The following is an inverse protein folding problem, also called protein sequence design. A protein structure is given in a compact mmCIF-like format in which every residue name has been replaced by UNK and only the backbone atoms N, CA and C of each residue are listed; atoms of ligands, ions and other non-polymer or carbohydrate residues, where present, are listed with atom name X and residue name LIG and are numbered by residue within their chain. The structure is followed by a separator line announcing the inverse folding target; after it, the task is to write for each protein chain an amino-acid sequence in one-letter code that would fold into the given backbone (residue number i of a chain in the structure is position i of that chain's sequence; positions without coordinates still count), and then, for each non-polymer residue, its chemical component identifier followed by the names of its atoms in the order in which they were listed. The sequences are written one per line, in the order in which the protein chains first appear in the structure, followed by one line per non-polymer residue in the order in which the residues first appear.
data_IF_100744164727
#
_entry.id   IF_100744164727
#
_cell.length_a   1.000
_cell.length_b   1.000
_cell.length_c   1.000
_cell.angle_alpha   90.00
_cell.angle_beta   90.00
_cell.angle_gamma   90.00
#
_symmetry.space_group_name_H-M   'P 1'
#
loop_
_entity.id
_entity.type
_entity.pdbx_description
1 polymer ?
#
# COMPACT_ATOMS: atom_id res chain seq x y z
N UNK A 1 12.83 14.29 -2.96
CA UNK A 1 12.08 13.71 -2.45
C UNK A 1 12.24 13.25 -1.21
N UNK A 2 11.04 13.45 -0.10
CA UNK A 2 10.58 13.18 1.01
C UNK A 2 9.55 12.35 1.54
N UNK A 3 10.32 11.10 2.47
CA UNK A 3 9.15 10.15 2.89
C UNK A 3 8.61 10.76 4.36
N UNK A 4 7.69 10.90 4.96
CA UNK A 4 7.57 11.53 5.94
C UNK A 4 5.62 11.02 6.46
N UNK A 5 5.63 11.56 7.70
CA UNK A 5 3.76 11.33 8.22
C UNK A 5 3.01 11.98 7.24
N UNK A 6 1.51 11.76 7.02
CA UNK A 6 0.67 12.33 6.32
C UNK A 6 -0.22 13.19 7.62
N UNK A 7 -0.03 14.72 7.28
CA UNK A 7 -1.41 15.44 7.81
C UNK A 7 -2.38 15.26 7.21
N UNK A 8 -3.63 15.39 8.22
CA UNK A 8 -4.56 15.97 7.55
C UNK A 8 -5.30 16.43 6.01
N UNK A 9 -4.22 17.64 6.12
CA UNK A 9 -3.76 18.33 4.79
C UNK A 9 -3.78 17.62 3.54
N UNK A 10 -3.55 16.26 3.87
CA UNK A 10 -2.65 15.01 2.76
C UNK A 10 -3.93 14.53 2.50
N UNK A 11 -4.92 14.43 2.67
CA UNK A 11 -6.05 13.49 3.05
C UNK A 11 -6.44 13.64 1.24
N UNK A 12 -6.29 14.89 1.29
CA UNK A 12 -7.34 15.19 -0.88
C UNK A 12 -6.15 14.80 -1.97
N UNK A 13 -4.64 14.37 -1.31
CA UNK A 13 -3.97 14.00 -2.30
C UNK A 13 -3.94 12.64 -2.45
N UNK A 14 -4.40 12.27 -1.33
CA UNK A 14 -4.08 10.17 -1.26
C UNK A 14 -5.61 10.03 -1.76
N UNK A 15 -6.71 10.70 -1.57
CA UNK A 15 -7.74 10.57 -2.58
C UNK A 15 -7.84 10.25 -3.84
N UNK A 16 -7.13 11.40 -4.31
CA UNK A 16 -6.83 11.35 -5.88
C UNK A 16 -6.01 10.61 -6.02
N UNK A 17 -4.84 10.24 -6.07
CA UNK A 17 -3.45 9.50 -6.12
C UNK A 17 -4.17 7.87 -6.05
N UNK A 18 -5.16 7.62 -4.77
CA UNK A 18 -5.59 5.96 -4.71
C UNK A 18 -6.33 6.33 -6.27
N UNK A 19 -7.53 7.28 -6.69
CA UNK A 19 -8.45 7.12 -8.04
C UNK A 19 -7.58 6.75 -9.24
N UNK A 20 -6.49 7.41 -9.63
CA UNK A 20 -6.00 7.39 -10.43
C UNK A 20 -5.11 6.33 -10.63
N UNK A 21 -4.55 5.61 -9.47
CA UNK A 21 -3.41 4.38 -9.09
C UNK A 21 -4.39 3.31 -10.02
N UNK A 22 -6.06 3.23 -9.01
CA UNK A 22 -6.07 1.70 -9.30
C UNK A 22 -7.49 2.04 -10.40
N UNK A 23 -7.94 2.92 -11.20
CA UNK A 23 -8.62 3.19 -12.06
C UNK A 23 -8.36 1.82 -13.66
N UNK A 24 -6.91 1.94 -13.51
CA UNK A 24 -6.50 0.46 -14.20
C UNK A 24 -7.62 -1.03 -14.24
N UNK A 25 -7.82 -0.93 -13.12
CA UNK A 25 -8.32 -2.20 -12.42
C UNK A 25 -10.09 -2.36 -12.14
N UNK A 26 -10.55 -1.28 -12.93
CA UNK A 26 -12.02 -1.31 -12.12
C UNK A 26 -12.69 -2.12 -13.94
N UNK A 27 -12.37 -2.28 -15.15
CA UNK A 27 -12.62 -2.63 -16.17
C UNK A 27 -12.32 -4.22 -15.74
N UNK A 28 -10.66 -4.62 -15.35
CA UNK A 28 -10.58 -5.96 -15.53
C UNK A 28 -10.95 -6.54 -14.34
N UNK A 29 -11.24 -5.90 -13.05
CA UNK A 29 -12.14 -6.84 -11.95
C UNK A 29 -14.16 -6.44 -12.28
N UNK A 30 -14.20 -5.65 -13.03
CA UNK A 30 -15.89 -5.40 -13.14
C UNK A 30 -16.57 -5.03 -11.98
N UNK A 31 -15.56 -4.16 -11.03
CA UNK A 31 -15.90 -3.43 -9.67
C UNK A 31 -14.88 -2.61 -9.43
N UNK A 32 -14.74 -1.43 -8.85
CA UNK A 32 -13.88 -0.61 -7.94
C UNK A 32 -13.26 -1.61 -7.38
N UNK A 33 -12.24 -1.88 -7.39
CA UNK A 33 -10.96 -2.63 -6.42
C UNK A 33 -11.25 -1.91 -4.62
N UNK A 34 -11.13 -2.42 -3.59
CA UNK A 34 -11.22 -2.13 -2.28
C UNK A 34 -10.32 -0.29 -2.22
N UNK A 35 -9.03 -0.78 -2.62
CA UNK A 35 -8.06 0.64 -2.51
C UNK A 35 -8.09 1.84 -2.76
N UNK A 36 -9.14 1.55 -3.54
CA UNK A 36 -9.61 2.82 -4.57
C UNK A 36 -10.23 4.03 -3.90
N UNK A 37 -11.06 3.73 -2.88
CA UNK A 37 -11.15 4.73 -2.15
C UNK A 37 -11.51 4.49 -0.63
N UNK A 38 -9.66 5.00 -0.11
CA UNK A 38 -9.16 4.83 1.21
C UNK A 38 -9.86 5.38 2.39
N UNK A 39 -10.32 4.43 3.65
CA UNK A 39 -11.35 5.62 4.50
C UNK A 39 -9.73 5.11 5.11
N UNK A 40 -9.14 6.02 6.46
CA UNK A 40 -8.34 6.03 7.09
C UNK A 40 -8.76 6.10 8.40
N UNK A 41 -8.62 5.34 9.33
CA UNK A 41 -9.01 5.51 10.55
C UNK A 41 -8.15 6.47 11.92
N UNK A 42 -8.38 6.93 12.53
CA UNK A 42 -7.56 7.34 13.99
C UNK A 42 -6.24 7.03 14.01
N UNK A 43 -6.56 5.50 14.49
CA UNK A 43 -5.31 4.90 14.91
C UNK A 43 -3.82 4.31 13.49
N UNK A 44 -4.77 4.32 12.27
CA UNK A 44 -3.49 4.36 10.78
C UNK A 44 -2.79 4.94 11.20
N UNK A 45 -1.58 4.47 11.00
CA UNK A 45 -0.33 5.05 10.34
C UNK A 45 -0.27 5.17 8.66
N UNK A 46 -0.24 6.58 8.71
CA UNK A 46 -0.24 6.90 6.85
C UNK A 46 1.31 7.90 6.70
N UNK A 47 1.57 7.53 5.76
CA UNK A 47 2.79 8.29 4.99
C UNK A 47 2.50 8.48 3.99
N UNK A 48 3.28 9.69 3.20
CA UNK A 48 3.57 10.20 2.08
C UNK A 48 4.54 10.46 1.36
N UNK A 49 4.65 10.80 0.37
CA UNK A 49 5.81 10.82 -0.50
C UNK A 49 5.65 11.98 -1.34
N UNK A 50 6.46 13.14 -0.86
CA UNK A 50 6.67 14.67 -1.50
C UNK A 50 7.61 14.65 -2.01
N UNK A 51 7.72 14.98 -3.42
CA UNK A 51 8.54 15.66 -4.41
C UNK A 51 8.10 16.80 -4.53
N UNK A 52 9.17 18.33 -4.57
CA UNK A 52 8.60 19.37 -4.91
C UNK A 52 7.55 20.32 -4.62
N UNK A 53 7.22 19.46 -2.91
CA UNK A 53 5.81 19.77 -2.27
C UNK A 53 4.92 19.70 -3.23
N UNK A 54 4.81 18.83 -3.68
CA UNK A 54 3.55 18.30 -4.15
C UNK A 54 3.79 16.29 -3.45
N UNK A 55 2.20 16.00 -3.09
CA UNK A 55 2.15 14.57 -2.49
C UNK A 55 2.41 13.57 -3.57
N UNK A 56 3.10 12.45 -4.12
CA UNK A 56 3.15 12.02 -5.55
C UNK A 56 2.80 10.65 -4.99
N UNK A 57 2.91 9.99 -3.73
CA UNK A 57 3.09 8.65 -3.23
C UNK A 57 2.47 8.70 -1.69
N UNK A 58 1.63 7.35 -0.95
CA UNK A 58 1.03 7.30 -0.37
C UNK A 58 1.10 5.54 0.26
N UNK A 59 1.10 5.13 1.48
CA UNK A 59 0.94 4.08 2.57
C UNK A 59 0.24 3.79 3.52
N UNK A 60 -0.62 2.73 3.84
CA UNK A 60 -1.71 3.11 5.00
C UNK A 60 -0.82 2.10 5.48
N UNK A 61 -0.45 2.08 6.91
CA UNK A 61 -0.60 0.27 7.81
C UNK A 61 -1.81 0.75 8.55
N UNK A 62 -2.07 -0.05 8.65
CA UNK A 62 -3.47 -0.96 10.23
C UNK A 62 -2.62 -1.80 10.83
N UNK A 63 -3.45 -1.76 11.88
CA UNK A 63 -3.17 -2.93 12.88
C UNK A 63 -4.45 -4.12 13.01
N UNK A 64 -4.43 -5.43 12.87
CA UNK A 64 -5.26 -6.16 12.97
C UNK A 64 -5.20 -7.17 13.43
N UNK A 65 -5.88 -7.52 14.74
CA UNK A 65 -5.57 -9.05 15.84
C UNK A 65 -3.91 -8.80 16.04
N UNK A 66 -3.08 -7.60 16.46
CA UNK A 66 -1.11 -7.39 16.86
C UNK A 66 -1.05 -7.78 15.54
N UNK A 67 -1.43 -8.32 13.90
CA UNK A 67 -0.45 -8.26 12.93
C UNK A 67 -0.93 -6.42 12.53
N UNK A 68 0.38 -6.35 11.82
CA UNK A 68 0.44 -5.37 11.02
C UNK A 68 0.65 -5.37 9.92
N UNK A 69 -0.29 -4.62 9.09
CA UNK A 69 -0.98 -4.80 7.55
C UNK A 69 -0.67 -3.48 6.75
N UNK A 70 -0.05 -3.38 5.80
CA UNK A 70 0.08 -2.56 4.80
C UNK A 70 -1.27 -2.80 4.35
N UNK A 71 -1.92 -1.86 4.25
CA UNK A 71 -3.55 -2.00 3.28
C UNK A 71 -3.39 -1.19 1.95
N UNK A 72 -2.54 -0.26 2.15
CA UNK A 72 -2.37 0.41 0.77
C UNK A 72 -1.34 0.92 0.45
N UNK A 73 -0.64 1.06 -0.68
CA UNK A 73 0.36 1.30 -1.19
C UNK A 73 0.03 2.12 -2.56
N UNK A 74 0.59 3.03 -2.85
CA UNK A 74 0.46 3.71 -4.40
C UNK A 74 0.67 5.10 -4.43
N UNK A 75 1.36 5.10 -6.09
CA UNK A 75 2.12 5.83 -6.56
C UNK A 75 1.22 6.66 -7.26
N UNK A 76 1.68 7.91 -7.70
CA UNK A 76 0.57 8.42 -8.65
C UNK A 76 1.03 8.39 -10.08
N UNK A 77 0.26 7.67 -11.06
CA UNK A 77 1.08 7.20 -12.09
C UNK A 77 1.83 7.60 -12.82
N UNK A 78 1.45 9.23 -13.01
CA UNK A 78 2.90 10.52 -13.68
C UNK A 78 4.18 9.95 -13.45
N UNK A 79 4.40 8.87 -11.96
CA UNK A 79 5.72 9.54 -11.40
C UNK A 79 5.84 7.51 -11.20
N UNK A 80 5.30 6.56 -11.58
CA UNK A 80 5.51 5.51 -11.55
C UNK A 80 6.58 5.18 -12.47
N UNK A 81 7.72 3.78 -12.01
CA UNK A 81 8.38 3.57 -12.90
C UNK A 81 10.09 3.93 -12.45
N UNK A 82 10.08 4.92 -11.50
CA UNK A 82 11.05 5.82 -11.05
C UNK A 82 11.65 5.53 -9.49
N UNK A 83 11.53 4.30 -9.49
CA UNK A 83 11.62 3.73 -8.28
C UNK A 83 11.02 3.82 -6.70
N UNK A 84 9.87 4.77 -6.84
CA UNK A 84 9.57 5.20 -5.59
C UNK A 84 8.81 4.02 -5.02
N UNK A 85 8.46 3.22 -5.05
CA UNK A 85 6.96 2.25 -4.23
C UNK A 85 8.32 1.29 -3.85
N UNK A 86 9.79 1.04 -4.35
CA UNK A 86 10.57 0.09 -3.76
C UNK A 86 11.25 1.28 -2.53
N UNK A 87 11.63 2.30 -2.61
CA UNK A 87 12.15 3.52 -1.83
C UNK A 87 10.88 3.08 -0.75
N UNK A 88 9.86 3.84 -0.79
CA UNK A 88 8.93 3.59 -0.19
C UNK A 88 8.69 2.39 1.03
N UNK A 89 8.87 1.26 0.39
CA UNK A 89 9.08 0.06 1.01
C UNK A 89 10.05 0.11 1.72
N UNK A 90 11.80 0.59 1.77
CA UNK A 90 12.07 0.72 2.68
C UNK A 90 11.98 1.67 3.52
N UNK A 91 11.77 2.38 3.55
CA UNK A 91 11.39 3.34 4.63
C UNK A 91 10.00 3.50 5.23
N UNK A 92 9.39 1.81 5.09
CA UNK A 92 8.49 1.40 6.06
C UNK A 92 8.69 0.45 6.75
N UNK A 93 9.79 -0.43 6.05
CA UNK A 93 10.84 -1.19 6.91
C UNK A 93 11.54 -0.34 8.02
N UNK A 94 12.20 0.22 7.11
CA UNK A 94 12.72 0.37 8.42
C UNK A 94 12.35 1.15 9.67
N UNK A 95 10.87 2.05 9.36
CA UNK A 95 9.71 2.55 10.27
C UNK A 95 9.36 1.29 11.54
N UNK A 96 9.13 0.22 10.50
CA UNK A 96 8.16 -0.75 11.12
C UNK A 96 9.64 -1.22 12.21
N UNK A 97 10.88 -2.01 11.40
CA UNK A 97 12.32 -2.08 12.12
C UNK A 97 12.54 -1.51 13.92
N UNK A 98 12.66 0.06 13.40
CA UNK A 98 12.25 0.74 14.72
C UNK A 98 11.07 0.37 15.67
N UNK A 99 10.18 0.24 15.25
CA UNK A 99 9.10 -0.16 15.78
C UNK A 99 9.20 -1.35 16.96
N UNK A 100 10.17 -2.21 16.73
CA UNK A 100 10.89 -3.49 17.03
C UNK A 100 9.68 -4.77 16.44
N UNK A 101 8.74 -4.06 14.87
CA UNK A 101 7.93 -5.25 14.02
C UNK A 101 8.92 -5.97 13.68
N UNK A 102 9.18 -7.56 13.76
CA UNK A 102 9.86 -8.18 13.04
C UNK A 102 9.36 -9.20 11.64
N UNK A 103 7.80 -8.78 11.39
CA UNK A 103 7.47 -9.10 10.31
C UNK A 103 5.67 -8.06 9.90
N UNK A 104 5.72 -8.03 8.82
CA UNK A 104 4.39 -7.36 8.43
C UNK A 104 3.78 -8.27 6.95
N UNK A 105 2.58 -7.97 6.88
CA UNK A 105 0.99 -8.44 5.91
C UNK A 105 0.95 -7.70 4.90
N UNK A 106 0.59 -8.08 3.96
CA UNK A 106 -0.27 -7.51 2.67
C UNK A 106 -0.96 -8.08 2.08
N UNK A 107 -2.05 -7.66 1.59
CA UNK A 107 -3.10 -8.31 0.64
C UNK A 107 -3.43 -7.54 -0.71
N UNK A 108 -3.66 -8.49 -1.49
CA UNK A 108 -4.16 -7.88 -2.92
C UNK A 108 -5.12 -8.47 -3.64
N UNK A 109 -6.01 -8.00 -4.45
CA UNK A 109 -6.91 -9.15 -5.10
C UNK A 109 -6.20 -9.80 -6.16
N UNK A 110 -6.76 -11.15 -6.25
CA UNK A 110 -5.72 -12.04 -7.21
C UNK A 110 -5.39 -11.70 -8.82
N UNK A 111 -6.74 -10.04 -9.29
CA UNK A 111 -6.84 -9.80 -10.73
C UNK A 111 -5.63 -8.75 -10.77
N UNK A 112 -4.77 -8.34 -9.63
CA UNK A 112 -3.71 -7.45 -9.61
C UNK A 112 -2.09 -7.87 -9.84
N UNK A 113 -2.45 -8.65 -11.18
CA UNK A 113 -1.13 -9.43 -11.75
C UNK A 113 0.26 -8.42 -11.46
N UNK A 114 0.74 -6.74 -11.69
CA UNK A 114 1.25 -6.43 -11.24
C UNK A 114 1.88 -6.02 -9.96
N UNK A 115 1.39 -6.48 -8.96
CA UNK A 115 0.95 -5.90 -7.71
C UNK A 115 1.85 -7.04 -7.58
N UNK A 116 1.15 -8.65 -7.59
CA UNK A 116 1.48 -10.11 -7.12
C UNK A 116 2.77 -9.95 -7.53
N UNK A 117 2.97 -10.02 -8.72
CA UNK A 117 5.01 -10.08 -9.27
C UNK A 117 5.85 -8.99 -8.17
N UNK A 118 5.07 -7.80 -7.96
CA UNK A 118 6.01 -6.52 -7.32
C UNK A 118 6.20 -7.29 -6.10
N UNK A 119 5.18 -7.65 -5.55
CA UNK A 119 5.77 -8.11 -3.58
C UNK A 119 6.10 -9.60 -3.74
N UNK A 120 6.24 -10.21 -5.15
CA UNK A 120 7.31 -11.16 -4.38
C UNK A 120 8.75 -11.24 -4.91
N UNK A 121 8.86 -10.25 -5.89
CA UNK A 121 9.75 -9.42 -5.92
C UNK A 121 11.02 -9.02 -4.76
N UNK A 122 9.89 -8.23 -4.06
CA UNK A 122 10.80 -7.59 -3.01
C UNK A 122 10.68 -8.04 -1.67
N UNK A 123 10.67 -9.60 -1.84
CA UNK A 123 10.45 -10.80 -0.70
C UNK A 123 9.41 -10.79 -0.22
N UNK A 124 7.89 -10.67 -0.41
CA UNK A 124 6.56 -11.18 0.43
C UNK A 124 6.24 -12.63 -0.51
N UNK A 125 6.32 -13.38 0.64
CA UNK A 125 5.48 -14.64 0.25
C UNK A 125 4.10 -15.23 0.16
N UNK A 126 3.57 -15.55 -0.36
CA UNK A 126 2.18 -16.00 -0.34
C UNK A 126 1.86 -16.66 1.00
N UNK A 127 0.91 -16.48 1.75
CA UNK A 127 0.77 -17.58 2.48
C UNK A 127 -0.83 -17.96 2.69
N UNK A 128 -1.72 -17.48 2.31
CA UNK A 128 -3.54 -17.87 1.76
C UNK A 128 -3.82 -16.85 0.52
N UNK A 129 -4.57 -17.57 0.53
CA UNK A 129 -6.38 -16.98 -0.09
C UNK A 129 -7.28 -17.35 -0.23
N UNK A 130 -7.83 -15.91 0.25
CA UNK A 130 -9.27 -16.10 0.65
C UNK A 130 -10.31 -15.29 -0.02
N UNK A 131 -11.57 -15.72 -0.13
CA UNK A 131 -12.83 -14.88 -0.79
C UNK A 131 -13.37 -14.03 0.42
N UNK A 132 -13.47 -12.95 0.66
CA UNK A 132 -14.29 -11.94 1.18
C UNK A 132 -14.68 -10.57 0.77
N UNK A 133 -15.54 -10.00 1.69
CA UNK A 133 -16.05 -9.03 1.42
C UNK A 133 -16.62 -8.73 -0.25
N UNK A 134 -16.73 -9.93 -1.18
CA UNK A 134 -16.93 -9.97 -2.16
C UNK A 134 -15.56 -9.95 -3.40
N UNK A 135 -14.62 -10.33 -2.77
CA UNK A 135 -12.85 -9.77 -3.63
C UNK A 135 -12.19 -11.53 -3.15
N UNK A 136 -11.54 -12.10 -4.55
CA UNK A 136 -10.64 -12.86 -4.11
C UNK A 136 -9.69 -12.53 -3.79
N UNK A 137 -8.74 -12.36 -2.64
CA UNK A 137 -7.67 -11.88 -1.96
C UNK A 137 -6.37 -12.88 -1.57
N UNK A 138 -5.36 -12.13 -1.97
CA UNK A 138 -3.99 -13.19 -2.08
C UNK A 138 -3.13 -12.39 -0.49
N UNK A 139 -3.11 -13.18 0.05
CA UNK A 139 -2.22 -12.63 1.58
C UNK A 139 -0.81 -12.91 1.53
N UNK A 140 0.04 -12.19 2.17
CA UNK A 140 1.35 -12.21 1.63
C UNK A 140 2.12 -11.56 3.27
N UNK A 141 3.47 -12.43 3.43
CA UNK A 141 3.95 -11.91 4.81
C UNK A 141 5.57 -12.32 4.37
N UNK A 142 6.15 -10.72 5.18
CA UNK A 142 7.60 -10.93 4.74
C UNK A 142 8.21 -10.69 6.21
N UNK A 143 9.09 -11.28 6.36
CA UNK A 143 10.12 -11.73 7.80
C UNK A 143 10.99 -10.68 7.07
N UNK A 144 11.44 -9.18 8.54
CA UNK A 144 12.10 -7.98 8.55
C UNK A 144 13.56 -8.37 9.29
N UNK A 145 13.52 -8.92 9.89
CA UNK A 145 14.72 -9.93 10.53
C UNK A 145 14.72 -11.37 11.35
#
# INVERSE_FOLDING_TARGET
MVFRSAAKSDHLAINAIALKAYEKYVERMGKEPAPMRPVIQKEDVVFVCEDNKQVIAFAILVKINDQIILDSIAVDPSHQKKGIGNNFIKFIEEYLMEQKVNKYQLYTNEMMFENIDWYQKIGFKIFKKVTEKGFNRIYFEKQLS
#
